data_IF_222379905156
#
_entry.id   IF_222379905156
#
_cell.length_a   1.000
_cell.length_b   1.000
_cell.length_c   1.000
_cell.angle_alpha   90.00
_cell.angle_beta   90.00
_cell.angle_gamma   90.00
#
_symmetry.space_group_name_H-M   'P 1'
#
loop_
_entity.id
_entity.type
_entity.pdbx_description
1 polymer ?
#
# COMPACT_ATOMS: atom_id res chain seq x y z
N UNK A 1 -19.59 -7.58 -6.30
CA UNK A 1 -18.06 -7.65 -6.23
C UNK A 1 -17.42 -6.64 -5.60
N UNK A 2 -16.56 -7.25 -5.18
CA UNK A 2 -16.19 -6.10 -3.83
C UNK A 2 -14.09 -6.26 -4.53
N UNK A 3 -14.22 -4.94 -5.41
CA UNK A 3 -13.07 -4.47 -5.61
C UNK A 3 -12.29 -2.93 -5.25
N UNK A 4 -11.47 -2.78 -5.00
CA UNK A 4 -10.73 -1.54 -4.37
C UNK A 4 -9.67 -1.04 -5.29
N UNK A 5 -9.16 0.00 -5.41
CA UNK A 5 -8.20 0.49 -6.37
C UNK A 5 -7.46 1.32 -5.31
N UNK A 6 -6.10 1.25 -5.05
CA UNK A 6 -5.16 1.76 -4.04
C UNK A 6 -4.04 1.91 -5.25
N UNK A 7 -3.50 3.49 -5.52
CA UNK A 7 -2.21 4.15 -5.79
C UNK A 7 -0.95 3.84 -4.27
N UNK A 8 0.21 3.61 -5.24
CA UNK A 8 1.19 3.73 -4.96
C UNK A 8 2.17 3.92 -5.47
N UNK A 9 3.89 3.64 -5.34
CA UNK A 9 4.56 4.24 -6.05
C UNK A 9 6.15 2.81 -6.04
N UNK A 10 6.25 2.61 -7.24
CA UNK A 10 7.55 1.54 -7.32
C UNK A 10 8.80 2.24 -7.65
N UNK A 11 10.44 2.25 -7.23
CA UNK A 11 11.38 3.16 -7.91
C UNK A 11 12.10 2.37 -8.58
N UNK A 12 12.33 3.44 -9.72
CA UNK A 12 13.10 2.89 -11.24
C UNK A 12 14.21 3.91 -11.22
N UNK A 13 15.41 3.68 -10.66
CA UNK A 13 16.32 4.85 -10.52
C UNK A 13 16.12 5.95 -9.42
N UNK A 14 15.81 6.94 -10.42
CA UNK A 14 15.70 8.42 -9.27
C UNK A 14 13.82 8.26 -10.03
N UNK A 15 13.56 7.42 -10.01
CA UNK A 15 12.16 7.56 -10.77
C UNK A 15 11.11 7.04 -9.49
N UNK A 16 10.05 7.50 -9.68
CA UNK A 16 8.64 6.41 -8.97
C UNK A 16 7.37 6.29 -9.40
N UNK A 17 7.83 5.23 -10.64
CA UNK A 17 6.83 5.16 -11.37
C UNK A 17 5.20 4.46 -10.76
N UNK A 18 4.01 5.34 -11.23
CA UNK A 18 2.90 5.16 -10.31
C UNK A 18 2.52 3.30 -10.44
N UNK A 19 2.28 2.90 -9.06
CA UNK A 19 1.62 1.38 -9.04
C UNK A 19 0.26 1.38 -8.84
N UNK A 20 -0.55 0.77 -9.80
CA UNK A 20 -2.25 0.48 -9.52
C UNK A 20 -2.05 -0.70 -8.36
N UNK A 21 -2.76 -0.55 -7.37
CA UNK A 21 -2.85 -1.41 -6.72
C UNK A 21 -4.18 -2.16 -6.22
N UNK A 22 -4.70 -3.05 -6.98
CA UNK A 22 -5.84 -3.56 -7.16
C UNK A 22 -6.59 -4.76 -6.55
N UNK A 23 -7.09 -4.56 -5.28
CA UNK A 23 -7.62 -5.45 -4.48
C UNK A 23 -8.86 -6.34 -4.79
N UNK A 24 -8.90 -7.87 -4.82
CA UNK A 24 -10.53 -8.58 -4.77
C UNK A 24 -10.86 -8.86 -3.99
N UNK A 25 -11.95 -9.31 -2.85
CA UNK A 25 -12.33 -10.24 -2.48
C UNK A 25 -13.35 -10.76 -2.88
N UNK A 26 -13.41 -12.16 -2.59
CA UNK A 26 -14.27 -13.03 -3.07
C UNK A 26 -14.98 -14.55 -2.47
N UNK A 27 -15.62 -14.96 -2.73
CA UNK A 27 -15.62 -16.59 -2.42
C UNK A 27 -15.02 -17.16 -2.53
N UNK A 28 -15.64 -18.68 -2.04
CA UNK A 28 -14.67 -20.04 -2.48
C UNK A 28 -13.69 -20.34 -1.44
N UNK A 29 -12.74 -21.13 -1.72
CA UNK A 29 -11.74 -21.86 -0.74
C UNK A 29 -10.46 -20.78 -0.12
N UNK A 30 -10.04 -20.27 0.93
CA UNK A 30 -9.19 -19.41 1.26
C UNK A 30 -8.19 -19.52 0.62
N UNK A 31 -7.72 -18.31 0.04
CA UNK A 31 -6.52 -17.99 -1.02
C UNK A 31 -6.22 -16.55 -0.62
N UNK A 32 -4.57 -16.23 -0.81
CA UNK A 32 -4.22 -15.19 -0.66
C UNK A 32 -3.19 -15.04 -1.77
N UNK A 33 -3.47 -14.39 -2.94
CA UNK A 33 -2.54 -14.24 -4.05
C UNK A 33 -1.91 -12.97 -4.57
N UNK A 34 -0.88 -12.45 -4.31
CA UNK A 34 -0.20 -11.43 -5.39
C UNK A 34 0.35 -11.50 -6.31
N UNK A 35 -0.26 -10.38 -7.42
CA UNK A 35 0.51 -10.77 -9.01
C UNK A 35 0.73 -9.77 -9.47
N UNK A 36 1.52 -9.59 -10.74
CA UNK A 36 2.25 -8.14 -11.20
C UNK A 36 3.67 -8.22 -10.77
N UNK A 37 4.25 -9.27 -11.53
CA UNK A 37 5.73 -9.31 -10.94
C UNK A 37 6.47 -8.60 -9.77
N UNK A 38 5.77 -9.18 -8.78
CA UNK A 38 6.62 -8.97 -6.83
C UNK A 38 7.85 -9.97 -6.96
N UNK A 39 8.44 -9.53 -6.26
CA UNK A 39 9.45 -10.15 -5.77
C UNK A 39 9.05 -10.71 -4.91
N UNK A 40 10.71 -11.55 -4.13
CA UNK A 40 9.96 -12.58 -2.76
C UNK A 40 9.95 -11.24 -1.84
N UNK A 41 10.36 -9.79 -1.41
CA UNK A 41 10.00 -9.20 -0.40
C UNK A 41 8.47 -9.04 -0.61
N UNK A 42 8.12 -8.72 -1.94
CA UNK A 42 6.57 -8.24 -2.01
C UNK A 42 5.92 -9.31 -1.66
N UNK A 43 5.90 -10.80 -2.26
CA UNK A 43 5.48 -11.77 -2.24
C UNK A 43 5.29 -12.42 -0.51
N UNK A 44 6.32 -11.74 0.53
CA UNK A 44 5.79 -11.84 1.87
C UNK A 44 4.58 -11.32 2.64
N UNK A 45 4.91 -10.04 2.25
CA UNK A 45 3.54 -9.21 2.20
C UNK A 45 2.31 -9.69 2.44
N UNK A 46 2.04 -11.15 2.22
CA UNK A 46 0.70 -12.17 2.14
C UNK A 46 1.15 -12.04 4.07
N UNK A 47 2.05 -12.45 5.00
CA UNK A 47 2.32 -12.54 6.26
C UNK A 47 2.11 -11.69 7.04
N UNK A 48 3.25 -10.29 6.12
CA UNK A 48 2.92 -9.31 7.27
C UNK A 48 1.04 -8.46 7.12
N UNK A 49 0.65 -8.09 6.00
CA UNK A 49 -0.49 -7.71 6.31
C UNK A 49 -1.20 -8.56 6.48
N UNK A 50 -1.38 -9.95 6.64
CA UNK A 50 -2.51 -10.69 7.88
C UNK A 50 -2.29 -10.30 8.79
N UNK A 51 -1.43 -10.66 10.07
CA UNK A 51 -1.04 -10.37 10.94
C UNK A 51 -0.75 -8.98 11.47
N UNK A 52 -0.57 -8.09 10.49
CA UNK A 52 -1.03 -6.69 10.59
C UNK A 52 -2.72 -6.25 10.45
N UNK A 53 -3.43 -6.71 9.86
CA UNK A 53 -4.88 -6.66 9.60
C UNK A 53 -5.19 -7.26 11.32
N UNK A 54 -5.09 -8.67 11.71
CA UNK A 54 -5.77 -9.54 12.58
C UNK A 54 -4.94 -8.30 14.24
N UNK A 55 -3.85 -7.98 13.99
CA UNK A 55 -2.97 -6.94 15.46
C UNK A 55 -3.70 -5.87 15.86
N UNK A 56 -4.75 -5.26 14.35
CA UNK A 56 -5.17 -4.01 13.76
C UNK A 56 -6.22 -4.09 14.58
N UNK A 57 -7.21 -5.51 14.88
CA UNK A 57 -8.21 -5.47 14.86
C UNK A 57 -9.19 -5.84 14.20
N UNK A 58 -8.89 -5.75 12.41
CA UNK A 58 -9.66 -5.89 11.63
C UNK A 58 -9.33 -7.36 11.27
N UNK A 59 -10.73 -7.85 10.18
CA UNK A 59 -10.92 -9.28 10.34
C UNK A 59 -10.01 -9.13 8.55
N UNK A 60 -9.02 -10.44 8.27
CA UNK A 60 -8.78 -10.86 6.83
C UNK A 60 -9.92 -11.59 6.69
N UNK A 61 -10.37 -10.85 5.46
CA UNK A 61 -11.58 -11.85 4.42
C UNK A 61 -11.65 -13.49 4.72
N UNK A 62 -12.68 -14.16 5.04
CA UNK A 62 -12.38 -15.48 4.28
C UNK A 62 -12.50 -15.61 2.78
N UNK A 63 -11.76 -16.57 2.11
CA UNK A 63 -12.56 -16.78 0.94
C UNK A 63 -11.06 -16.52 -0.30
N UNK A 64 -11.34 -15.77 -1.13
CA UNK A 64 -10.49 -15.43 -2.25
C UNK A 64 -10.25 -13.92 -1.86
N UNK A 65 -8.50 -13.68 -1.75
CA UNK A 65 -8.08 -12.54 -1.62
C UNK A 65 -6.93 -12.51 -3.22
N UNK A 66 -7.47 -11.96 -4.11
CA UNK A 66 -6.15 -11.32 -4.82
C UNK A 66 -5.97 -10.22 -5.36
N UNK A 67 -4.57 -9.96 -5.44
CA UNK A 67 -4.01 -8.18 -5.61
C UNK A 67 -3.55 -8.04 -6.48
N UNK A 68 -3.48 -7.64 -7.46
CA UNK A 68 -3.03 -7.04 -9.09
C UNK A 68 -1.98 -5.81 -8.79
N UNK A 69 -0.70 -5.87 -8.74
CA UNK A 69 0.21 -5.04 -8.85
C UNK A 69 0.34 -4.67 -10.66
N UNK A 70 -0.06 -3.05 -10.71
CA UNK A 70 0.14 -2.94 -12.16
C UNK A 70 1.02 -1.25 -12.18
N UNK A 71 1.72 -1.52 -13.25
CA UNK A 71 1.64 -2.20 -14.66
C UNK A 71 2.24 -3.28 -14.23
N UNK A 72 1.86 -4.70 -15.54
CA UNK A 72 2.30 -6.05 -15.18
C UNK A 72 4.07 -6.32 -15.64
N UNK A 73 4.15 -4.99 -16.38
CA UNK A 73 5.75 -5.28 -16.72
C UNK A 73 6.97 -4.68 -16.15
N UNK A 74 6.32 -3.94 -14.83
CA UNK A 74 7.03 -3.65 -14.14
C UNK A 74 7.62 -3.82 -12.61
N UNK A 75 8.67 -4.37 -12.65
CA UNK A 75 8.95 -5.10 -11.41
C UNK A 75 8.92 -4.40 -10.13
N UNK A 76 8.07 -5.34 -9.15
CA UNK A 76 8.06 -4.50 -7.69
C UNK A 76 8.75 -5.55 -6.78
N UNK A 77 9.32 -4.35 -5.63
CA UNK A 77 10.69 -4.64 -4.75
C UNK A 77 10.19 -4.03 -3.54
N UNK A 78 10.51 -4.80 -2.71
CA UNK A 78 10.58 -4.49 -1.15
C UNK A 78 9.08 -4.60 -0.14
N UNK A 79 9.61 -3.79 0.68
CA UNK A 79 7.83 -4.26 1.61
C UNK A 79 7.37 -3.10 1.35
N UNK A 80 7.66 -1.95 0.67
CA UNK A 80 6.84 -0.89 0.39
C UNK A 80 5.32 -1.09 0.11
N UNK A 81 4.86 -2.19 -0.56
CA UNK A 81 3.49 -1.96 -0.89
C UNK A 81 2.82 -3.30 -0.04
N UNK A 82 3.07 -3.33 1.18
CA UNK A 82 2.58 -3.52 2.64
C UNK A 82 1.56 -2.80 2.74
N UNK A 83 1.15 -1.33 3.14
CA UNK A 83 0.49 -0.46 3.35
C UNK A 83 -0.62 -0.35 2.28
N UNK A 84 -0.29 -0.54 0.84
CA UNK A 84 -1.54 -0.03 0.19
C UNK A 84 -1.96 -1.62 -0.46
N UNK A 85 -1.52 -2.65 0.00
CA UNK A 85 -2.59 -4.00 -0.11
C UNK A 85 -3.58 -4.05 0.74
N UNK A 86 -2.98 -3.49 2.26
CA UNK A 86 -3.80 -3.69 3.66
C UNK A 86 -5.26 -3.12 3.10
N UNK A 87 -4.48 -1.60 2.88
CA UNK A 87 -5.85 -0.76 2.62
C UNK A 87 -6.55 -1.13 1.38
N UNK A 88 -6.02 -1.86 0.56
CA UNK A 88 -6.82 -2.45 -0.20
C UNK A 88 -7.74 -3.49 -0.36
N UNK A 89 -7.58 -4.12 0.31
CA UNK A 89 -8.06 -5.17 1.32
C UNK A 89 -9.04 -4.90 2.45
N UNK A 90 -8.85 -4.04 2.86
CA UNK A 90 -9.65 -3.24 3.99
C UNK A 90 -11.14 -2.31 3.36
N UNK A 91 -10.36 -1.63 2.29
CA UNK A 91 -11.54 -1.04 1.52
C UNK A 91 -12.58 -2.08 0.48
N UNK A 92 -11.97 -3.24 0.01
CA UNK A 92 -12.78 -4.14 -0.99
C UNK A 92 -13.28 -4.90 0.04
N UNK A 93 -13.16 -5.10 1.21
CA UNK A 93 -14.08 -5.72 1.97
C UNK A 93 -14.85 -5.06 2.98
N UNK A 94 -14.89 -3.66 2.51
CA UNK A 94 -15.98 -3.00 3.48
C UNK A 94 -15.45 -2.45 4.80
N UNK A 95 -14.52 -2.69 5.27
CA UNK A 95 -14.18 -2.11 6.51
C UNK A 95 -13.57 -0.94 6.63
N UNK A 96 -13.22 -0.36 5.94
CA UNK A 96 -13.14 0.93 5.36
C UNK A 96 -13.44 1.44 4.62
N UNK A 97 -14.02 3.45 4.30
CA UNK A 97 -14.80 3.78 3.62
C UNK A 97 -13.36 3.88 1.86
N UNK A 98 -14.13 3.99 1.06
CA UNK A 98 -13.27 3.47 0.04
C UNK A 98 -12.91 5.03 -1.09
N UNK A 99 -14.02 6.01 -0.77
CA UNK A 99 -14.12 7.21 -1.42
C UNK A 99 -13.19 8.45 -1.23
N UNK A 100 -12.26 8.39 -0.46
CA UNK A 100 -11.42 9.48 -0.38
C UNK A 100 -9.59 8.34 -1.52
N UNK A 101 -9.81 7.11 -1.92
CA UNK A 101 -8.39 6.60 -1.95
C UNK A 101 -7.80 7.54 -3.55
N UNK A 102 -8.83 7.64 -4.57
CA UNK A 102 -8.64 8.58 -5.55
C UNK A 102 -7.95 9.41 -5.18
N UNK A 103 -7.32 10.10 -4.21
CA UNK A 103 -6.61 11.40 -3.93
C UNK A 103 -5.85 11.09 -2.57
N UNK A 104 -5.55 10.01 -2.62
CA UNK A 104 -4.34 9.49 -1.70
C UNK A 104 -3.18 8.08 -2.63
N UNK A 105 -2.23 8.23 -1.81
CA UNK A 105 -1.02 7.54 -2.75
C UNK A 105 -0.66 6.75 -1.32
N UNK A 106 -0.33 5.49 -0.71
CA UNK A 106 0.14 4.68 0.08
C UNK A 106 1.67 4.18 -0.39
N UNK A 107 1.95 4.47 0.78
CA UNK A 107 3.52 3.33 0.62
C UNK A 107 3.83 3.22 2.54
N UNK A 108 4.18 2.02 2.47
CA UNK A 108 5.26 1.51 3.81
C UNK A 108 4.98 0.07 4.06
N UNK A 109 6.30 -0.75 4.81
CA UNK A 109 6.41 -1.21 5.36
C UNK A 109 5.22 -1.79 6.52
N UNK A 110 4.83 -3.04 6.83
CA UNK A 110 4.24 -3.16 7.83
C UNK A 110 4.80 -3.87 8.89
N UNK A 111 4.82 -3.97 10.27
CA UNK A 111 5.23 -5.00 11.37
C UNK A 111 4.44 -6.15 11.32
N UNK A 112 4.34 -6.81 11.91
CA UNK A 112 3.26 -7.57 12.58
C UNK A 112 2.22 -7.13 13.39
N UNK A 113 2.57 -6.15 14.32
CA UNK A 113 1.69 -5.61 15.16
C UNK A 113 1.16 -4.76 14.28
N UNK A 114 1.41 -4.34 13.46
CA UNK A 114 0.58 -3.18 12.43
C UNK A 114 1.49 -1.72 12.49
N UNK A 115 2.69 -1.72 12.79
CA UNK A 115 3.34 -0.61 13.16
C UNK A 115 4.02 -0.34 11.49
N UNK A 116 3.87 0.78 11.25
CA UNK A 116 4.60 1.21 10.16
C UNK A 116 6.35 1.74 9.61
N UNK A 117 7.03 0.91 9.18
CA UNK A 117 8.08 0.72 9.30
C UNK A 117 8.81 1.63 7.50
N UNK A 118 9.80 2.63 7.89
CA UNK A 118 10.78 3.31 6.66
C UNK A 118 11.28 2.26 5.78
N UNK A 119 10.82 3.22 4.55
CA UNK A 119 11.16 2.75 3.01
C UNK A 119 12.01 3.54 2.64
N UNK A 120 12.94 3.03 1.65
CA UNK A 120 13.71 4.25 0.47
C UNK A 120 12.80 4.63 -0.19
N UNK A 121 13.19 5.82 -0.94
CA UNK A 121 12.77 7.12 -2.27
C UNK A 121 11.54 7.46 -1.41
N UNK A 122 11.03 7.54 0.07
CA UNK A 122 10.82 8.58 0.21
C UNK A 122 10.15 10.09 -0.78
N UNK A 123 11.38 10.72 -1.03
CA UNK A 123 11.33 11.90 -1.31
C UNK A 123 10.40 11.39 -2.97
N UNK A 124 11.69 10.81 -3.69
CA UNK A 124 11.14 10.90 -5.02
C UNK A 124 9.30 9.97 -5.27
N UNK A 125 8.99 9.46 -4.32
CA UNK A 125 7.45 8.96 -4.46
C UNK A 125 6.62 10.73 -3.91
N UNK A 126 7.36 10.98 -3.23
CA UNK A 126 6.32 12.19 -2.90
C UNK A 126 6.22 13.48 -4.10
N UNK A 127 7.48 13.82 -4.54
CA UNK A 127 7.52 14.36 -6.14
C UNK A 127 6.53 13.28 -6.97
N UNK A 128 6.52 12.40 -7.01
CA UNK A 128 5.69 11.95 -8.15
C UNK A 128 4.13 11.98 -7.59
N UNK A 129 3.65 11.67 -6.46
CA UNK A 129 2.28 12.17 -5.99
C UNK A 129 2.21 13.46 -5.98
N UNK A 130 2.70 14.59 -5.76
CA UNK A 130 2.44 16.00 -5.79
C UNK A 130 2.15 16.17 -7.69
N UNK A 131 2.93 15.49 -8.52
CA UNK A 131 3.18 15.81 -9.89
C UNK A 131 1.02 15.51 -10.44
N UNK A 132 0.62 14.66 -9.84
CA UNK A 132 -0.27 13.52 -10.19
C UNK A 132 -1.39 13.98 -9.20
N UNK A 133 -1.15 15.36 -8.19
CA UNK A 133 -2.63 15.56 -7.46
C UNK A 133 -2.68 14.98 -6.11
N UNK A 134 -1.95 13.84 -5.73
CA UNK A 134 -2.45 13.16 -4.56
C UNK A 134 -1.51 13.52 -3.31
N UNK A 135 -2.35 13.10 -2.07
CA UNK A 135 -1.38 13.39 -0.98
C UNK A 135 -1.11 11.82 -0.70
N UNK A 136 0.59 12.30 -0.14
CA UNK A 136 1.23 11.03 0.12
C UNK A 136 0.86 10.48 1.55
N UNK A 137 0.59 9.28 2.05
CA UNK A 137 0.24 8.52 3.36
C UNK A 137 1.86 7.95 3.89
N UNK A 138 2.39 8.25 4.67
CA UNK A 138 3.56 7.58 4.63
C UNK A 138 4.01 7.40 6.06
N UNK A 139 4.69 6.33 6.46
CA UNK A 139 5.58 6.57 8.17
C UNK A 139 5.71 7.73 8.41
N UNK A 140 6.08 8.06 9.49
CA UNK A 140 6.32 9.21 10.28
C UNK A 140 7.81 9.52 9.95
N UNK A 141 8.54 8.44 10.36
CA UNK A 141 9.94 7.88 10.34
C UNK A 141 11.05 9.22 9.46
N UNK A 142 9.94 8.84 7.75
CA UNK A 142 10.41 9.65 6.56
C UNK A 142 9.83 10.83 6.13
N UNK A 143 9.00 11.07 6.76
CA UNK A 143 8.04 12.25 6.39
C UNK A 143 8.81 13.66 6.86
N UNK A 144 10.40 13.79 7.46
CA UNK A 144 11.06 14.90 7.18
C UNK A 144 11.75 14.74 6.21
N UNK A 145 12.26 13.49 5.05
CA UNK A 145 13.24 13.47 3.77
C UNK A 145 11.66 14.10 2.84
N UNK A 146 10.30 13.30 2.84
CA UNK A 146 9.28 13.38 2.06
C UNK A 146 9.06 15.07 2.20
N UNK A 147 9.27 16.09 3.45
CA UNK A 147 8.37 17.53 3.18
C UNK A 147 9.47 18.48 2.37
N UNK A 148 10.77 17.72 2.38
CA UNK A 148 11.75 18.45 0.64
C UNK A 148 11.46 18.60 -0.36
N UNK A 149 10.26 17.87 -1.00
CA UNK A 149 9.33 18.33 -1.85
C UNK A 149 8.32 19.49 -1.81
N UNK A 150 8.62 20.83 -2.84
CA UNK A 150 8.12 21.93 -2.55
C UNK A 150 6.46 21.70 -2.85
N UNK A 151 5.30 22.08 -2.05
CA UNK A 151 3.97 22.17 -2.03
C UNK A 151 3.39 20.82 -2.11
N UNK A 152 4.20 19.91 -1.78
CA UNK A 152 3.74 18.61 -1.79
C UNK A 152 2.72 18.19 -0.10
N UNK A 153 1.44 17.34 -0.38
CA UNK A 153 1.07 16.79 0.91
C UNK A 153 0.90 16.00 0.98
N UNK A 154 1.66 15.89 2.75
CA UNK A 154 1.75 14.49 3.13
C UNK A 154 1.04 14.37 4.42
N UNK A 155 0.28 12.88 4.25
CA UNK A 155 -0.13 12.54 5.52
C UNK A 155 1.07 11.59 6.72
N UNK A 156 1.98 12.18 7.58
CA UNK A 156 2.36 11.29 8.75
C UNK A 156 1.92 10.06 9.11
N UNK A 157 2.13 8.84 9.66
CA UNK A 157 1.23 7.90 10.08
C UNK A 157 2.56 6.84 10.82
N UNK A 158 2.01 6.37 12.14
CA UNK A 158 3.30 5.42 12.86
C UNK A 158 2.42 4.23 12.87
N UNK A 159 1.30 3.63 12.16
CA UNK A 159 0.68 2.34 12.53
C UNK A 159 -0.23 2.32 11.83
N UNK A 160 -1.12 1.17 10.69
CA UNK A 160 -2.18 0.73 10.19
C UNK A 160 -3.31 1.63 10.57
N UNK A 161 -3.86 1.58 11.97
CA UNK A 161 -4.87 2.30 12.95
C UNK A 161 -4.62 3.87 12.27
N UNK A 162 -3.25 4.44 12.42
CA UNK A 162 -3.26 5.82 12.17
C UNK A 162 -3.76 6.10 10.91
N UNK A 163 -3.90 5.10 10.13
CA UNK A 163 -4.13 5.62 8.61
C UNK A 163 -5.73 5.88 8.16
#
# INVERSE_FOLDING_TARGET
MRVAVVYSRGLAGLDAPLVRVEAHVGGGLPQFRIVGLPDTEVKEARDRVRAALNTSRFEFPDGRVTVNLEPADLPKESGRFDLPIAIGILAASHQIPARELANLEFAGELGLSGDLRAIRGALAMTFGAHRDGRTLVITESVAAEASLAPGAMILPARSLLDV
#
